data_IF_206562042595
#
_entry.id   IF_206562042595
#
_cell.length_a   1.000
_cell.length_b   1.000
_cell.length_c   1.000
_cell.angle_alpha   90.00
_cell.angle_beta   90.00
_cell.angle_gamma   90.00
#
_symmetry.space_group_name_H-M   'P 1'
#
loop_
_entity.id
_entity.type
_entity.pdbx_description
1 polymer ?
#
# COMPACT_ATOMS: atom_id res chain seq x y z
N UNK A 1 13.87 14.30 15.15
CA UNK A 1 14.05 13.00 16.10
C UNK A 1 14.69 12.53 16.92
N UNK A 2 14.74 12.59 18.08
CA UNK A 2 16.33 12.44 18.48
C UNK A 2 15.91 10.99 19.45
N UNK A 3 17.27 10.31 19.47
CA UNK A 3 17.56 9.14 20.31
C UNK A 3 16.58 9.08 21.45
N UNK A 4 16.94 10.41 22.16
CA UNK A 4 16.15 10.53 23.37
C UNK A 4 14.78 10.78 23.57
N UNK A 5 14.38 11.16 22.71
CA UNK A 5 13.13 11.05 22.36
C UNK A 5 12.24 9.84 21.97
N UNK A 6 13.02 8.78 21.44
CA UNK A 6 12.53 7.47 21.18
C UNK A 6 12.78 6.27 22.15
N UNK A 7 13.75 6.71 23.14
CA UNK A 7 13.92 5.76 24.17
C UNK A 7 12.76 5.95 25.38
N UNK A 8 12.32 7.26 24.95
CA UNK A 8 11.03 7.46 25.92
C UNK A 8 9.65 6.95 25.50
N UNK A 9 9.80 6.57 24.15
CA UNK A 9 8.32 5.87 23.48
C UNK A 9 7.28 4.77 24.52
N UNK A 10 6.10 4.66 24.23
CA UNK A 10 5.58 3.65 24.84
C UNK A 10 6.38 1.79 24.09
N UNK A 11 6.14 0.88 24.72
CA UNK A 11 6.39 -0.13 24.19
C UNK A 11 6.20 -0.70 22.60
N UNK A 12 6.91 -0.91 21.68
CA UNK A 12 6.62 -1.39 20.51
C UNK A 12 5.80 -0.03 19.94
N UNK A 13 6.66 1.03 19.54
CA UNK A 13 6.38 2.27 18.94
C UNK A 13 6.69 1.92 17.77
N UNK A 14 5.27 2.54 16.78
CA UNK A 14 5.61 3.01 15.17
C UNK A 14 6.02 4.13 15.09
N UNK A 15 7.48 4.30 14.03
CA UNK A 15 7.71 5.53 13.78
C UNK A 15 8.34 5.41 12.14
N UNK A 16 7.54 6.57 11.58
CA UNK A 16 7.80 7.07 10.35
C UNK A 16 8.50 8.03 10.37
N UNK A 17 9.60 7.72 9.81
CA UNK A 17 10.41 9.09 9.59
C UNK A 17 10.48 9.25 7.91
N UNK A 18 9.74 10.27 7.69
CA UNK A 18 9.26 10.12 5.63
C UNK A 18 9.97 11.63 5.33
N UNK A 19 10.97 12.14 5.81
CA UNK A 19 11.69 13.18 5.31
C UNK A 19 12.67 12.47 3.97
N UNK A 20 12.90 13.49 2.82
CA UNK A 20 13.29 13.31 1.87
C UNK A 20 14.79 14.14 1.93
N UNK A 21 15.90 13.82 1.05
CA UNK A 21 16.21 12.16 0.98
C UNK A 21 16.81 12.24 2.48
N UNK A 22 17.00 12.30 3.03
CA UNK A 22 17.42 11.82 4.63
C UNK A 22 16.31 12.07 5.64
N UNK A 23 15.53 10.86 6.45
CA UNK A 23 14.69 10.87 7.29
C UNK A 23 15.15 11.20 8.73
N UNK A 24 14.25 11.76 9.52
CA UNK A 24 14.06 12.73 10.69
C UNK A 24 15.46 11.76 11.49
N UNK A 25 15.13 10.48 11.80
CA UNK A 25 15.84 10.10 13.09
C UNK A 25 16.63 8.50 11.43
N UNK A 26 17.65 8.13 11.56
CA UNK A 26 18.16 6.70 11.04
C UNK A 26 17.49 5.59 11.24
N UNK A 27 17.11 4.60 11.04
CA UNK A 27 16.87 3.07 11.34
C UNK A 27 17.81 2.51 12.23
N UNK A 28 18.98 3.09 11.94
CA UNK A 28 20.11 2.09 12.89
C UNK A 28 20.45 2.96 14.30
N UNK A 29 20.02 4.11 14.10
CA UNK A 29 19.83 5.11 15.41
C UNK A 29 19.06 5.15 16.53
N UNK A 30 17.72 4.69 15.71
CA UNK A 30 16.28 3.88 16.58
C UNK A 30 16.87 2.47 17.17
N UNK A 31 18.02 1.50 16.45
CA UNK A 31 17.56 0.45 16.96
C UNK A 31 18.67 0.47 18.24
N UNK A 32 19.62 1.34 18.02
CA UNK A 32 20.59 1.51 19.03
C UNK A 32 19.86 2.13 20.90
N UNK A 33 18.70 2.23 20.29
CA UNK A 33 17.55 2.81 21.87
C UNK A 33 17.07 1.95 21.84
N UNK A 34 15.94 1.41 20.58
CA UNK A 34 14.46 0.40 21.18
C UNK A 34 14.72 -0.65 19.25
N UNK A 35 14.75 -1.78 20.29
CA UNK A 35 15.25 -2.75 19.04
C UNK A 35 13.39 -3.86 19.13
N UNK A 36 12.56 -3.12 19.46
CA UNK A 36 11.00 -3.63 19.38
C UNK A 36 10.30 -2.75 18.63
N UNK A 37 10.75 -1.76 18.25
CA UNK A 37 9.69 -0.65 16.94
C UNK A 37 9.58 -1.15 15.68
N UNK A 38 8.46 -0.67 14.86
CA UNK A 38 8.38 -0.61 13.72
C UNK A 38 8.37 0.34 13.32
N UNK A 39 9.14 0.48 12.34
CA UNK A 39 9.68 1.94 11.84
C UNK A 39 9.79 1.53 10.28
N UNK A 40 9.58 2.65 9.53
CA UNK A 40 8.84 2.86 8.26
C UNK A 40 10.01 4.40 7.46
N UNK A 41 10.36 4.48 6.66
CA UNK A 41 10.67 5.98 5.94
C UNK A 41 10.53 5.71 4.31
N UNK A 42 10.82 7.15 3.71
CA UNK A 42 10.79 6.92 2.29
C UNK A 42 11.72 6.41 1.23
N UNK A 43 12.63 6.03 2.10
CA UNK A 43 13.81 5.10 1.31
C UNK A 43 13.56 3.79 0.94
N UNK A 44 13.95 3.31 -0.02
CA UNK A 44 13.81 1.89 -0.61
C UNK A 44 14.51 1.19 0.03
N UNK A 45 16.14 1.32 0.50
CA UNK A 45 17.20 0.44 1.15
C UNK A 45 16.38 0.27 2.42
N UNK A 46 15.69 0.45 2.60
CA UNK A 46 15.06 0.09 4.38
C UNK A 46 13.89 -0.47 4.31
N UNK A 47 13.21 -1.09 5.29
CA UNK A 47 12.51 -1.93 5.31
C UNK A 47 11.19 -0.68 5.65
N UNK A 48 9.81 -1.48 5.36
CA UNK A 48 8.93 -0.75 4.87
C UNK A 48 8.68 0.63 4.49
N UNK A 49 8.81 0.56 3.22
CA UNK A 49 9.66 1.92 2.49
C UNK A 49 8.03 2.82 2.34
N UNK A 50 7.48 3.75 2.80
CA UNK A 50 6.57 4.35 2.82
C UNK A 50 6.45 5.05 1.70
N UNK A 51 5.99 5.19 0.66
CA UNK A 51 6.36 5.87 -0.67
C UNK A 51 4.96 5.45 -1.37
N UNK A 52 4.63 7.07 -2.02
CA UNK A 52 2.94 7.40 -3.12
C UNK A 52 3.06 6.29 -3.77
N UNK A 53 4.07 5.43 -4.55
CA UNK A 53 4.05 5.05 -5.62
C UNK A 53 3.07 3.68 -5.80
N UNK A 54 2.70 3.41 -4.43
CA UNK A 54 1.45 2.58 -3.81
C UNK A 54 0.08 3.10 -3.97
N UNK A 55 0.04 4.53 -4.05
CA UNK A 55 -0.64 4.44 -4.22
C UNK A 55 -1.70 5.77 -5.15
N UNK A 56 -1.19 6.81 -5.76
CA UNK A 56 -1.41 7.28 -6.93
C UNK A 56 -1.28 6.82 -8.24
N UNK A 57 -0.90 5.63 -8.88
CA UNK A 57 -1.69 4.91 -9.66
C UNK A 57 -2.63 3.93 -10.07
N UNK A 58 -2.94 3.84 -8.97
CA UNK A 58 -4.02 2.74 -8.47
C UNK A 58 -5.30 3.34 -8.42
N UNK A 59 -5.45 4.38 -7.16
CA UNK A 59 -5.86 5.49 -7.22
C UNK A 59 -6.69 6.60 -8.16
N UNK A 60 -5.78 6.58 -9.11
CA UNK A 60 -5.75 7.50 -10.47
C UNK A 60 -6.96 6.33 -11.39
N UNK A 61 -6.53 5.15 -11.49
CA UNK A 61 -6.91 4.00 -12.23
C UNK A 61 -8.62 3.68 -11.84
N UNK A 62 -8.55 3.68 -10.58
CA UNK A 62 -9.79 3.62 -9.76
C UNK A 62 -10.47 4.91 -9.91
N UNK A 63 -10.40 5.70 -9.91
CA UNK A 63 -11.34 6.93 -10.01
C UNK A 63 -11.89 7.10 -11.91
N UNK A 64 -10.49 6.51 -12.34
CA UNK A 64 -10.42 7.23 -14.28
C UNK A 64 -12.01 6.29 -14.35
N UNK A 65 -11.80 4.68 -14.30
CA UNK A 65 -12.58 3.95 -14.74
C UNK A 65 -13.99 3.86 -14.34
N UNK A 66 -14.64 4.71 -13.23
CA UNK A 66 -15.84 5.05 -13.10
C UNK A 66 -16.40 6.37 -13.08
N UNK A 67 -14.83 7.09 -13.69
CA UNK A 67 -15.23 8.89 -14.30
C UNK A 67 -16.00 9.36 -13.01
N UNK A 68 -14.84 9.32 -11.93
CA UNK A 68 -15.07 9.93 -10.47
C UNK A 68 -15.20 12.05 -11.09
N UNK A 69 -15.60 12.76 -10.34
CA UNK A 69 -15.86 13.89 -10.61
C UNK A 69 -14.91 14.27 -9.56
N UNK A 70 -14.14 13.83 -8.78
CA UNK A 70 -13.05 14.48 -7.93
C UNK A 70 -12.47 13.32 -6.62
N UNK A 71 -11.33 13.08 -6.52
CA UNK A 71 -10.63 12.61 -5.70
C UNK A 71 -11.24 12.29 -4.06
N UNK A 72 -12.12 11.89 -3.37
CA UNK A 72 -12.84 12.47 -1.69
C UNK A 72 -11.61 11.81 -0.93
N UNK A 73 -11.72 12.04 0.31
CA UNK A 73 -11.51 11.62 1.39
C UNK A 73 -11.45 10.21 1.76
N UNK A 74 -12.91 9.80 1.28
CA UNK A 74 -13.53 8.16 1.50
C UNK A 74 -12.57 7.47 0.77
N UNK A 75 -12.41 8.08 -0.42
CA UNK A 75 -11.55 7.40 -1.50
C UNK A 75 -10.06 7.13 -1.22
N UNK A 76 -9.91 8.25 -0.98
CA UNK A 76 -8.09 7.92 0.01
C UNK A 76 -8.02 7.06 1.00
N UNK A 77 -9.00 6.66 1.73
CA UNK A 77 -9.36 5.91 3.17
C UNK A 77 -9.40 4.81 2.33
N UNK A 78 -9.83 4.39 1.97
CA UNK A 78 -10.46 2.95 0.91
C UNK A 78 -9.23 2.56 -0.19
N UNK A 79 -8.41 3.15 -0.28
CA UNK A 79 -6.53 2.93 -0.78
C UNK A 79 -6.01 2.70 -0.07
N UNK A 80 -5.68 3.26 1.35
CA UNK A 80 -5.47 3.04 2.21
C UNK A 80 -5.53 1.59 2.93
N UNK A 81 -6.63 1.05 3.47
CA UNK A 81 -7.24 0.70 3.92
C UNK A 81 -7.14 -0.87 2.89
N UNK A 82 -7.15 -0.72 1.68
CA UNK A 82 -7.20 -1.85 0.45
C UNK A 82 -5.53 -2.15 0.95
N UNK A 83 -4.72 -1.27 0.85
CA UNK A 83 -2.98 -1.51 0.99
C UNK A 83 -2.58 -2.12 2.37
N UNK A 84 -3.20 -1.31 3.58
CA UNK A 84 -3.18 -2.28 4.54
C UNK A 84 -3.46 -3.93 4.88
N UNK A 85 -4.58 -4.38 4.23
CA UNK A 85 -5.19 -5.36 3.92
C UNK A 85 -4.32 -5.84 2.95
N UNK A 86 -4.10 -5.67 1.67
CA UNK A 86 -3.10 -6.45 1.09
C UNK A 86 -1.56 -6.88 1.51
N UNK A 87 -1.16 -6.12 2.54
CA UNK A 87 0.24 -6.44 3.37
C UNK A 87 0.17 -7.65 4.16
N UNK A 88 -1.32 -7.54 4.46
CA UNK A 88 -1.51 -9.11 5.40
C UNK A 88 -1.83 -10.13 4.89
N UNK A 89 -2.12 -10.34 3.38
CA UNK A 89 -2.19 -11.14 2.55
C UNK A 89 -0.90 -12.08 1.88
N UNK A 90 -0.57 -13.27 1.79
CA UNK A 90 0.78 -14.04 1.74
C UNK A 90 1.31 -13.38 0.12
N UNK A 91 2.57 -12.96 -0.05
CA UNK A 91 3.26 -12.27 -0.59
C UNK A 91 3.73 -13.43 -1.90
N UNK A 92 3.53 -12.66 -2.90
CA UNK A 92 3.23 -13.67 -4.36
C UNK A 92 4.96 -13.93 -4.38
N UNK A 93 5.46 -14.81 -5.05
CA UNK A 93 6.64 -15.44 -5.29
C UNK A 93 7.60 -14.62 -6.07
N UNK A 94 7.46 -14.15 -7.02
CA UNK A 94 7.42 -13.20 -7.82
C UNK A 94 8.25 -11.94 -7.23
N UNK A 95 7.24 -11.66 -6.10
CA UNK A 95 8.16 -10.50 -4.93
C UNK A 95 9.12 -10.94 -4.35
N UNK A 96 8.71 -11.90 -3.53
CA UNK A 96 9.69 -12.57 -3.11
C UNK A 96 11.60 -12.36 -3.72
N UNK A 97 10.99 -13.11 -5.19
CA UNK A 97 12.43 -13.10 -6.17
C UNK A 97 12.82 -11.69 -6.48
N UNK A 98 11.64 -10.92 -6.18
CA UNK A 98 12.45 -9.54 -7.04
C UNK A 98 13.49 -8.69 -5.69
N UNK A 99 12.81 -9.36 -4.26
CA UNK A 99 13.39 -8.96 -3.49
C UNK A 99 14.70 -9.67 -2.67
N UNK A 100 15.06 -10.71 -3.39
CA UNK A 100 15.50 -11.97 -2.36
C UNK A 100 15.49 -12.16 -0.97
N UNK A 101 14.22 -12.51 -0.79
CA UNK A 101 13.51 -12.41 0.59
C UNK A 101 12.42 -14.02 0.80
N UNK A 102 12.75 -14.71 0.50
CA UNK A 102 11.64 -16.30 0.36
C UNK A 102 10.62 -15.91 1.30
N UNK A 103 10.99 -15.55 2.63
CA UNK A 103 10.43 -15.43 4.14
C UNK A 103 9.66 -14.24 4.07
N UNK A 104 9.63 -12.89 2.97
CA UNK A 104 8.89 -12.29 2.93
C UNK A 104 7.64 -12.23 3.57
N UNK A 105 6.97 -12.16 4.53
CA UNK A 105 6.10 -12.11 5.10
C UNK A 105 5.66 -10.94 6.53
N UNK A 106 4.38 -10.48 6.34
CA UNK A 106 3.76 -9.43 7.33
C UNK A 106 4.21 -9.42 8.72
N UNK A 107 4.75 -8.85 9.09
CA UNK A 107 5.53 -8.54 10.09
C UNK A 107 6.17 -6.99 10.38
N UNK A 108 7.15 -7.08 12.03
CA UNK A 108 7.92 -5.86 12.13
C UNK A 108 8.09 -5.27 11.08
N UNK A 109 9.05 -5.90 9.82
CA UNK A 109 9.67 -5.53 8.83
C UNK A 109 9.24 -5.67 7.79
N UNK A 110 7.38 -5.81 7.63
CA UNK A 110 6.56 -5.92 6.22
C UNK A 110 5.75 -5.57 6.56
N UNK A 111 4.90 -4.23 6.68
CA UNK A 111 3.80 -3.84 7.51
C UNK A 111 2.92 -3.48 6.04
N UNK A 112 3.93 -2.89 4.83
CA UNK A 112 2.81 -1.93 3.77
C UNK A 112 3.40 -3.21 2.65
N UNK A 113 2.76 -3.30 1.44
CA UNK A 113 3.38 -3.99 0.18
C UNK A 113 4.40 -3.34 -0.27
N UNK A 114 5.15 -4.22 -1.23
CA UNK A 114 5.99 -3.53 -2.18
C UNK A 114 6.16 -3.26 -3.05
N UNK A 115 6.40 -2.13 -4.01
CA UNK A 115 6.03 -1.52 -5.29
C UNK A 115 6.03 -3.22 -6.15
N UNK A 116 6.73 -3.86 -6.11
CA UNK A 116 6.26 -5.01 -7.22
C UNK A 116 5.31 -5.56 -7.14
N UNK A 117 4.94 -6.00 -6.30
CA UNK A 117 3.58 -6.48 -5.62
C UNK A 117 2.25 -5.72 -6.83
N UNK A 118 1.99 -7.00 -8.22
CA UNK A 118 0.95 -6.00 -9.13
C UNK A 118 -0.52 -6.58 -8.56
N UNK A 119 -0.21 -6.79 -7.39
CA UNK A 119 -1.99 -6.74 -6.75
C UNK A 119 -2.28 -5.76 -6.82
N UNK A 120 -1.31 -4.93 -6.03
CA UNK A 120 -1.90 -3.10 -5.53
C UNK A 120 -3.02 -2.80 -6.75
N UNK A 121 -3.02 -2.90 -7.61
CA UNK A 121 -3.75 -2.54 -8.76
C UNK A 121 -5.20 -3.10 -8.40
N UNK A 122 -5.19 -3.92 -8.47
CA UNK A 122 -6.38 -4.74 -8.19
C UNK A 122 -7.13 -4.27 -7.20
N UNK A 123 -6.32 -4.38 -6.22
CA UNK A 123 -7.22 -3.73 -4.74
C UNK A 123 -7.28 -2.61 -4.34
N UNK A 124 -6.40 -1.63 -4.75
CA UNK A 124 -6.59 -0.06 -4.12
C UNK A 124 -7.46 0.12 -5.23
N UNK A 125 -7.40 0.03 -6.78
CA UNK A 125 -7.72 0.73 -8.05
C UNK A 125 -9.38 -0.01 -7.79
N UNK A 126 -9.88 -0.84 -7.41
CA UNK A 126 -11.45 -1.48 -7.21
C UNK A 126 -12.11 -0.93 -5.95
N UNK A 127 -11.16 -0.73 -4.74
CA UNK A 127 -11.48 -0.30 -3.44
C UNK A 127 -12.32 1.53 -3.82
N UNK A 128 -11.12 2.20 -4.62
CA UNK A 128 -11.75 3.62 -4.84
C UNK A 128 -12.61 3.55 -5.85
N UNK A 129 -12.90 2.50 -6.88
CA UNK A 129 -13.93 2.68 -7.75
C UNK A 129 -15.09 2.49 -7.20
N UNK A 130 -15.17 1.72 -5.92
CA UNK A 130 -16.52 1.19 -5.10
C UNK A 130 -17.06 2.46 -4.27
N UNK A 131 -15.83 3.01 -3.80
CA UNK A 131 -15.78 4.01 -2.55
C UNK A 131 -16.54 5.17 -3.93
N UNK A 132 -16.02 5.88 -4.68
CA UNK A 132 -16.48 6.91 -5.73
C UNK A 132 -18.20 5.95 -5.87
N UNK A 133 -18.05 4.98 -6.09
CA UNK A 133 -19.47 4.96 -6.35
C UNK A 133 -20.52 5.17 -5.13
N UNK A 134 -19.75 4.48 -4.38
CA UNK A 134 -20.92 4.49 -3.16
C UNK A 134 -21.07 6.03 -2.84
N UNK A 135 -19.86 6.88 -2.53
CA UNK A 135 -20.07 8.61 -2.13
C UNK A 135 -20.74 9.20 -3.43
N UNK A 136 -21.27 8.33 -4.38
CA UNK A 136 -22.24 9.25 -5.85
C UNK A 136 -21.53 10.57 -6.65
N UNK A 137 -19.65 10.13 -6.22
CA UNK A 137 -19.55 10.94 -7.21
C UNK A 137 -18.87 10.16 -9.28
N UNK A 138 -19.11 8.90 -8.84
CA UNK A 138 -18.85 8.25 -10.23
C UNK A 138 -20.37 8.85 -11.15
N UNK A 139 -19.80 8.62 -12.48
CA UNK A 139 -20.59 8.66 -13.48
C UNK A 139 -20.78 7.43 -14.61
N UNK A 140 -20.19 6.30 -13.51
CA UNK A 140 -21.34 5.06 -14.84
C UNK A 140 -22.71 4.67 -14.07
N UNK A 141 -22.87 4.24 -14.61
CA UNK A 141 -24.67 3.91 -14.19
C UNK A 141 -24.88 2.09 -13.93
N UNK A 142 -23.93 1.18 -14.16
CA UNK A 142 -23.69 -0.13 -14.33
C UNK A 142 -22.66 -0.42 -13.10
N UNK A 143 -22.29 0.34 -12.32
CA UNK A 143 -21.38 -0.42 -11.72
C UNK A 143 -21.38 -1.98 -10.88
N UNK A 144 -20.44 -3.08 -11.51
CA UNK A 144 -20.09 -4.05 -10.66
C UNK A 144 -19.13 -4.23 -10.50
N UNK A 145 -18.85 -4.19 -8.95
CA UNK A 145 -17.53 -4.09 -8.33
C UNK A 145 -16.76 -5.48 -8.63
N UNK A 146 -17.35 -6.57 -8.61
CA UNK A 146 -16.86 -7.83 -8.80
C UNK A 146 -16.26 -8.09 -10.33
N UNK A 147 -17.07 -7.35 -11.40
CA UNK A 147 -16.59 -7.66 -12.40
C UNK A 147 -16.00 -6.78 -13.01
N UNK A 148 -15.73 -5.75 -12.05
CA UNK A 148 -14.50 -4.48 -12.09
C UNK A 148 -13.55 -5.30 -12.16
N UNK A 149 -13.05 -6.00 -10.48
CA UNK A 149 -12.11 -6.76 -10.11
C UNK A 149 -11.36 -8.22 -10.96
N UNK A 150 -12.28 -8.63 -11.62
CA UNK A 150 -12.39 -9.72 -12.29
C UNK A 150 -11.39 -8.95 -13.87
N UNK A 151 -11.85 -7.91 -14.23
CA UNK A 151 -11.19 -6.82 -15.55
C UNK A 151 -10.10 -6.58 -14.63
N UNK A 152 -10.00 -6.05 -14.08
CA UNK A 152 -8.57 -5.46 -13.44
C UNK A 152 -7.32 -6.85 -13.00
N UNK A 153 -7.78 -7.89 -13.04
CA UNK A 153 -7.32 -9.29 -13.14
C UNK A 153 -6.78 -9.89 -14.12
N UNK A 154 -7.57 -9.57 -15.04
CA UNK A 154 -7.25 -9.86 -16.67
C UNK A 154 -6.24 -8.94 -16.95
N UNK A 155 -5.93 -7.56 -16.66
CA UNK A 155 -5.02 -6.88 -17.53
C UNK A 155 -3.61 -7.02 -17.20
N UNK A 156 -3.85 -8.09 -15.68
CA UNK A 156 -2.70 -8.51 -15.22
C UNK A 156 -2.16 -9.87 -15.57
N UNK A 157 -2.60 -10.97 -15.48
CA UNK A 157 -2.42 -12.14 -15.67
C UNK A 157 -2.96 -12.85 -17.33
N UNK A 158 -4.08 -11.73 -18.06
CA UNK A 158 -4.77 -12.36 -19.04
C UNK A 158 -6.19 -12.72 -18.66
N UNK A 159 -7.22 -12.76 -19.79
CA UNK A 159 -8.53 -13.05 -18.93
C UNK A 159 -8.43 -15.05 -19.42
N UNK A 160 -9.26 -15.53 -18.87
CA UNK A 160 -9.67 -17.01 -19.15
C UNK A 160 -10.18 -16.72 -20.71
N UNK A 161 -9.84 -17.85 -21.25
CA UNK A 161 -10.67 -18.00 -22.34
C UNK A 161 -12.43 -18.24 -21.95
N UNK A 162 -13.07 -17.97 -22.51
CA UNK A 162 -14.55 -18.09 -22.83
C UNK A 162 -15.07 -19.58 -23.18
N UNK A 163 -15.05 -20.43 -22.62
CA UNK A 163 -15.83 -21.90 -22.32
C UNK A 163 -17.04 -22.27 -23.21
#
# INVERSE_FOLDING_TARGET
LSQEMVAKMAPEPIIFALANPVPEILPEEVLEVRDDAIMGTGRSDYPNQINNVLGFPFIFRGALDVRAKKITEGMKMAAAEALATLAKEPVPYYVKAAYHDENLAYGKKHIIPLPFNKEALIWVASAVAKAAVEEGVARVVDYDHQAYREKLRCLIYGCPEEE
#
